data_IF_770541066593
#
_entry.id   IF_770541066593
#
_cell.length_a   1.000
_cell.length_b   1.000
_cell.length_c   1.000
_cell.angle_alpha   90.00
_cell.angle_beta   90.00
_cell.angle_gamma   90.00
#
_symmetry.space_group_name_H-M   'P 1'
#
loop_
_entity.id
_entity.type
_entity.pdbx_description
1 polymer ?
#
# COMPACT_ATOMS: atom_id res chain seq x y z
N UNK A 1 -14.61 19.06 -7.59
CA UNK A 1 -14.94 17.83 -6.75
C UNK A 1 -13.81 17.21 -6.06
N UNK A 2 -12.70 16.54 -6.04
CA UNK A 2 -12.13 16.23 -4.86
C UNK A 2 -11.60 17.16 -4.07
N UNK A 3 -10.80 18.33 -4.38
CA UNK A 3 -10.63 19.68 -3.50
C UNK A 3 -11.91 20.12 -2.90
N UNK A 4 -12.93 20.61 -3.47
CA UNK A 4 -13.79 20.42 -2.43
C UNK A 4 -14.15 19.75 -1.35
N UNK A 5 -14.42 18.17 -1.17
CA UNK A 5 -14.78 17.47 -0.47
C UNK A 5 -13.38 17.26 0.48
N UNK A 6 -12.20 17.56 0.08
CA UNK A 6 -11.51 17.40 1.20
C UNK A 6 -11.94 19.13 2.02
N UNK A 7 -11.75 19.92 1.73
CA UNK A 7 -11.75 21.12 1.85
C UNK A 7 -13.15 20.79 3.22
N UNK A 8 -14.35 20.43 2.63
CA UNK A 8 -15.36 20.20 3.34
C UNK A 8 -14.99 19.12 4.44
N UNK A 9 -14.27 18.08 4.00
CA UNK A 9 -13.95 17.34 5.06
C UNK A 9 -13.13 17.74 6.67
N UNK A 10 -12.26 18.86 5.96
CA UNK A 10 -11.45 19.25 6.80
C UNK A 10 -11.97 20.28 7.78
N UNK A 11 -13.00 21.08 7.11
CA UNK A 11 -13.73 21.93 8.06
C UNK A 11 -14.97 21.10 9.17
N UNK A 12 -15.61 20.01 8.42
CA UNK A 12 -16.33 19.52 9.59
C UNK A 12 -15.36 18.74 10.05
N UNK A 13 -14.07 17.91 10.02
CA UNK A 13 -13.31 17.69 11.34
C UNK A 13 -12.74 18.77 12.32
N UNK A 14 -12.88 19.85 11.45
CA UNK A 14 -12.47 21.27 12.79
C UNK A 14 -13.07 21.42 13.41
N UNK A 15 -14.41 21.71 13.05
CA UNK A 15 -15.27 22.02 13.63
C UNK A 15 -16.02 21.46 14.99
N UNK A 16 -15.91 19.95 14.45
CA UNK A 16 -16.24 18.69 15.42
C UNK A 16 -15.41 18.51 16.87
N UNK A 17 -16.06 19.42 17.80
CA UNK A 17 -15.10 19.19 19.42
C UNK A 17 -14.77 17.69 19.40
N UNK A 18 -15.64 16.51 19.19
CA UNK A 18 -15.93 14.98 19.47
C UNK A 18 -14.72 14.97 18.65
N UNK A 19 -14.63 14.72 17.53
CA UNK A 19 -13.10 14.34 16.67
C UNK A 19 -12.13 14.85 17.15
N UNK A 20 -11.91 16.55 17.48
CA UNK A 20 -10.80 16.74 18.33
C UNK A 20 -10.25 16.02 19.31
N UNK A 21 -11.55 15.54 20.40
CA UNK A 21 -10.97 14.85 21.53
C UNK A 21 -10.72 13.66 21.16
N UNK A 22 -11.13 12.83 20.37
CA UNK A 22 -10.48 11.59 19.83
C UNK A 22 -9.31 11.30 19.29
N UNK A 23 -9.17 12.39 18.43
CA UNK A 23 -7.81 12.30 17.63
C UNK A 23 -6.55 12.85 18.79
N UNK A 24 -6.93 13.42 20.16
CA UNK A 24 -6.08 13.80 20.96
C UNK A 24 -5.64 12.67 21.74
N UNK A 25 -6.60 11.89 21.99
CA UNK A 25 -6.08 10.77 23.05
C UNK A 25 -5.77 9.56 22.42
N UNK A 26 -5.59 9.28 20.53
CA UNK A 26 -4.85 8.52 20.17
C UNK A 26 -3.65 9.34 19.93
N UNK A 27 -3.08 10.35 19.75
CA UNK A 27 -2.09 11.13 19.52
C UNK A 27 -1.82 10.72 21.04
N UNK A 28 -1.84 11.15 22.68
CA UNK A 28 -1.79 10.99 23.44
C UNK A 28 -1.41 9.36 24.16
N UNK A 29 -1.75 8.44 23.22
CA UNK A 29 -1.19 6.75 23.08
C UNK A 29 -0.30 6.61 22.29
N UNK A 30 0.37 7.82 21.26
CA UNK A 30 1.16 7.13 20.77
C UNK A 30 1.56 7.15 19.26
N UNK A 31 -0.06 7.04 18.67
CA UNK A 31 -0.08 6.79 17.11
C UNK A 31 -0.30 7.88 16.80
N UNK A 32 0.23 7.60 15.05
CA UNK A 32 0.20 8.75 14.24
C UNK A 32 -1.25 8.78 13.13
N UNK A 33 -1.95 9.35 13.00
CA UNK A 33 -3.13 9.13 12.44
C UNK A 33 -3.04 9.87 10.65
N UNK A 34 -3.57 8.98 9.80
CA UNK A 34 -3.28 9.11 8.45
C UNK A 34 -5.20 8.92 7.65
N UNK A 35 -6.11 10.09 6.99
CA UNK A 35 -6.97 9.73 6.44
C UNK A 35 -6.58 10.16 5.19
N UNK A 36 -6.89 8.55 4.57
CA UNK A 36 -6.76 8.29 3.03
C UNK A 36 -8.46 8.72 2.14
N UNK A 37 -8.15 9.49 1.84
CA UNK A 37 -9.53 9.60 0.71
C UNK A 37 -9.33 9.47 -0.67
N UNK A 38 -10.02 7.77 -1.12
CA UNK A 38 -9.88 7.41 -2.04
C UNK A 38 -11.39 7.46 -2.60
N UNK A 39 -11.35 7.81 -4.42
CA UNK A 39 -12.47 8.40 -4.75
C UNK A 39 -12.03 7.40 -6.23
N UNK A 40 -12.50 6.17 -5.95
CA UNK A 40 -12.75 5.12 -7.51
C UNK A 40 -13.95 5.56 -8.28
N UNK A 41 -13.73 5.81 -9.39
CA UNK A 41 -15.26 5.99 -10.68
C UNK A 41 -15.31 3.80 -10.59
N UNK A 42 -16.93 3.84 -10.12
CA UNK A 42 -16.74 2.88 -10.61
C UNK A 42 -17.16 2.66 -11.76
N UNK A 43 -16.14 2.33 -12.67
CA UNK A 43 -16.51 1.46 -13.88
C UNK A 43 -16.78 0.31 -13.84
N UNK A 44 -18.06 0.41 -14.29
CA UNK A 44 -19.00 -1.26 -14.31
C UNK A 44 -18.00 -1.94 -15.92
N UNK A 45 -16.86 -2.55 -15.55
CA UNK A 45 -15.88 -3.12 -16.75
C UNK A 45 -15.51 -4.42 -15.90
N UNK A 46 -15.96 -5.71 -16.04
CA UNK A 46 -15.25 -6.56 -15.59
C UNK A 46 -13.97 -7.44 -15.78
N UNK A 47 -13.20 -6.32 -16.45
CA UNK A 47 -11.95 -6.74 -17.05
C UNK A 47 -10.60 -5.50 -16.27
N UNK A 48 -11.21 -5.35 -15.21
CA UNK A 48 -10.19 -4.07 -14.60
C UNK A 48 -9.16 -5.00 -14.08
N UNK A 49 -7.37 -5.27 -14.34
CA UNK A 49 -6.36 -5.63 -13.79
C UNK A 49 -6.32 -4.40 -12.43
N UNK A 50 -6.03 -5.02 -11.04
CA UNK A 50 -5.62 -4.30 -9.65
C UNK A 50 -4.52 -3.40 -10.06
N UNK A 51 -4.08 -1.83 -10.39
CA UNK A 51 -3.44 -1.24 -10.71
C UNK A 51 -3.54 -0.93 -8.84
N UNK A 52 -2.55 -0.93 -8.18
CA UNK A 52 -1.77 -0.29 -7.31
C UNK A 52 -2.40 0.57 -6.46
N UNK A 53 -3.20 -0.46 -5.46
CA UNK A 53 -3.53 0.06 -4.14
C UNK A 53 -2.32 0.33 -3.06
N UNK A 54 -1.87 1.11 -2.23
CA UNK A 54 -0.82 1.06 -1.06
C UNK A 54 -1.60 -0.22 -0.31
N UNK A 55 -0.73 -1.37 -0.42
CA UNK A 55 -0.77 -2.14 0.66
C UNK A 55 -0.87 -1.88 1.80
N UNK A 56 -2.15 -1.82 2.59
CA UNK A 56 -1.69 -1.68 4.14
C UNK A 56 -2.06 -3.17 4.51
N UNK A 57 -1.09 -3.60 5.00
CA UNK A 57 -0.57 -5.06 5.62
C UNK A 57 -2.28 -5.49 6.14
N UNK A 58 -3.17 -5.89 5.39
CA UNK A 58 -4.14 -7.00 6.11
C UNK A 58 -4.13 -7.73 6.69
N UNK A 59 -4.19 -8.52 7.57
CA UNK A 59 -3.53 -9.81 8.30
C UNK A 59 -3.48 -11.17 7.66
N UNK A 60 -2.39 -11.48 5.99
CA UNK A 60 -2.36 -12.31 5.56
C UNK A 60 -0.70 -12.48 5.52
N UNK A 61 -0.16 -13.79 5.66
CA UNK A 61 0.90 -14.16 6.22
C UNK A 61 1.72 -13.46 4.88
N UNK A 62 3.19 -13.12 5.81
CA UNK A 62 4.41 -12.22 4.72
C UNK A 62 4.50 -13.17 3.97
N UNK A 63 4.00 -12.28 2.61
CA UNK A 63 4.52 -12.90 1.46
C UNK A 63 5.82 -12.09 0.69
N UNK A 64 7.18 -13.11 0.90
CA UNK A 64 8.37 -12.80 0.45
C UNK A 64 8.29 -12.17 -0.76
N UNK A 65 8.83 -10.83 -1.38
CA UNK A 65 8.83 -9.92 -2.21
C UNK A 65 10.35 -9.07 -2.29
N UNK A 66 10.63 -9.58 -3.54
CA UNK A 66 11.91 -8.68 -4.44
C UNK A 66 11.62 -7.02 -4.64
N UNK A 67 12.02 -6.53 -4.23
CA UNK A 67 12.37 -5.70 -4.92
C UNK A 67 13.20 -4.83 -5.71
N UNK A 68 13.62 -3.63 -6.16
CA UNK A 68 14.31 -3.15 -6.84
C UNK A 68 16.03 -3.41 -6.48
N UNK A 69 16.05 -2.53 -4.73
CA UNK A 69 16.99 -2.32 -4.28
C UNK A 69 17.54 -3.77 -4.10
N UNK A 70 16.73 -5.02 -3.82
CA UNK A 70 17.18 -6.11 -3.68
C UNK A 70 17.23 -7.09 -4.51
N UNK A 71 16.77 -6.72 -5.66
CA UNK A 71 17.40 -7.58 -7.45
C UNK A 71 18.95 -7.02 -7.14
N UNK A 72 19.28 -5.75 -6.96
CA UNK A 72 20.68 -5.22 -6.80
C UNK A 72 21.57 -5.36 -6.04
N UNK A 73 21.51 -5.59 -5.16
CA UNK A 73 22.34 -6.61 -3.95
C UNK A 73 22.18 -7.99 -4.52
N UNK A 74 21.26 -8.98 -4.53
CA UNK A 74 21.61 -10.34 -5.51
C UNK A 74 22.53 -10.28 -6.50
N UNK A 75 21.93 -9.67 -7.34
CA UNK A 75 23.24 -9.69 -8.68
C UNK A 75 24.27 -9.06 -8.17
N UNK A 76 24.81 -8.80 -6.99
CA UNK A 76 26.30 -8.15 -6.41
C UNK A 76 26.93 -9.33 -6.13
N UNK A 77 26.10 -10.03 -5.62
CA UNK A 77 26.48 -11.47 -4.96
C UNK A 77 26.53 -12.74 -5.87
N UNK A 78 25.94 -12.39 -7.14
CA UNK A 78 26.08 -13.16 -8.14
C UNK A 78 24.46 -14.35 -8.38
N UNK A 79 23.58 -13.86 -7.86
CA UNK A 79 22.15 -14.11 -7.67
C UNK A 79 21.15 -13.63 -8.68
N UNK A 80 21.14 -14.54 -9.22
CA UNK A 80 20.60 -13.47 -10.47
C UNK A 80 19.04 -14.10 -10.23
N UNK A 81 17.84 -13.87 -9.40
CA UNK A 81 16.23 -14.35 -9.49
C UNK A 81 15.76 -14.08 -10.52
N UNK A 82 16.29 -13.11 -12.03
CA UNK A 82 15.15 -13.40 -13.46
C UNK A 82 15.76 -14.72 -14.16
N UNK A 83 17.24 -15.07 -13.73
CA UNK A 83 17.68 -16.01 -14.85
C UNK A 83 17.22 -17.07 -14.92
N UNK A 84 16.99 -17.58 -15.99
CA UNK A 84 16.14 -18.59 -16.46
C UNK A 84 16.77 -19.73 -16.23
N UNK A 85 16.58 -20.81 -14.94
CA UNK A 85 17.39 -22.22 -14.92
C UNK A 85 17.42 -22.90 -15.89
N UNK A 86 18.60 -23.77 -16.14
CA UNK A 86 18.49 -24.30 -17.52
C UNK A 86 18.31 -25.66 -16.72
N UNK A 87 17.45 -26.42 -17.39
CA UNK A 87 17.19 -27.74 -16.55
C UNK A 87 18.59 -28.60 -17.35
N UNK A 88 19.22 -29.38 -16.35
CA UNK A 88 20.13 -30.32 -16.08
C UNK A 88 19.59 -31.43 -16.60
N UNK A 89 19.97 -31.82 -17.63
CA UNK A 89 19.36 -33.19 -18.30
C UNK A 89 20.24 -34.07 -17.46
N UNK A 90 19.33 -35.20 -16.41
CA UNK A 90 19.80 -36.00 -16.25
C UNK A 90 19.62 -37.15 -17.23
N UNK A 91 21.52 -37.83 -17.67
CA UNK A 91 21.25 -38.89 -18.45
C UNK A 91 20.94 -39.85 -17.41
N UNK A 92 19.68 -40.56 -17.73
CA UNK A 92 19.94 -41.62 -17.06
C UNK A 92 21.01 -43.16 -17.65
#
# INVERSE_FOLDING_TARGET
MLRELRRALSEAISESSEINRTLRKIREEGYSLYLLVDCKREIEDPEAVPLTAPRWPSSSEPTFQIDVRDLSFLKSIGIDPTRRLRRRKVTS
#
